data_IF_666408741828
#
_entry.id   IF_666408741828
#
_cell.length_a   1.000
_cell.length_b   1.000
_cell.length_c   1.000
_cell.angle_alpha   90.00
_cell.angle_beta   90.00
_cell.angle_gamma   90.00
#
_symmetry.space_group_name_H-M   'P 1'
#
loop_
_entity.id
_entity.type
_entity.pdbx_description
1 polymer ?
#
# COMPACT_ATOMS: atom_id res chain seq x y z
N UNK A 1 -26.36 -10.99 -4.29
CA UNK A 1 -26.37 -13.20 -4.80
C UNK A 1 -24.71 -12.78 -5.33
N UNK A 2 -24.26 -13.22 -4.32
CA UNK A 2 -22.37 -13.20 -4.62
C UNK A 2 -22.30 -14.31 -5.59
N UNK A 3 -21.23 -14.10 -6.25
CA UNK A 3 -21.04 -15.24 -7.27
C UNK A 3 -19.38 -15.33 -6.45
N UNK A 4 -19.16 -16.72 -6.29
CA UNK A 4 -17.79 -17.39 -5.81
C UNK A 4 -17.09 -17.95 -7.14
N UNK A 5 -16.06 -17.20 -7.15
CA UNK A 5 -15.04 -17.80 -8.61
C UNK A 5 -13.91 -18.63 -7.58
N UNK A 6 -13.73 -19.89 -8.12
CA UNK A 6 -12.98 -20.97 -7.44
C UNK A 6 -11.84 -20.85 -7.98
N UNK A 7 -11.09 -20.69 -8.02
CA UNK A 7 -9.35 -21.03 -9.09
C UNK A 7 -8.23 -22.15 -8.58
N UNK A 8 -8.24 -23.41 -8.57
CA UNK A 8 -7.29 -24.30 -8.34
C UNK A 8 -6.57 -24.32 -8.94
N UNK A 9 -5.27 -24.14 -8.49
CA UNK A 9 -3.93 -23.89 -9.67
C UNK A 9 -2.60 -25.01 -9.27
N UNK A 10 -2.87 -26.01 -9.73
CA UNK A 10 -1.12 -26.85 -9.07
C UNK A 10 -0.74 -26.85 -9.98
N UNK A 11 0.93 -26.62 -9.37
CA UNK A 11 2.03 -26.41 -10.05
C UNK A 11 3.31 -26.49 -9.26
N UNK A 12 4.03 -26.87 -10.18
CA UNK A 12 5.29 -27.96 -10.17
C UNK A 12 6.31 -27.29 -10.41
N UNK A 13 7.08 -26.68 -9.84
CA UNK A 13 8.19 -26.17 -9.91
C UNK A 13 9.95 -26.54 -9.16
N UNK A 14 10.90 -26.45 -10.20
CA UNK A 14 11.99 -27.37 -10.03
C UNK A 14 12.97 -26.12 -9.47
N UNK A 15 13.48 -26.48 -8.02
CA UNK A 15 14.87 -25.74 -7.18
C UNK A 15 15.97 -25.35 -7.65
N UNK A 16 16.20 -24.38 -7.61
CA UNK A 16 18.02 -23.79 -8.25
C UNK A 16 18.43 -23.30 -6.78
N UNK A 17 19.73 -23.88 -6.54
CA UNK A 17 20.21 -23.21 -5.25
C UNK A 17 20.50 -21.84 -5.51
N UNK A 18 20.79 -21.67 -3.82
CA UNK A 18 21.66 -20.24 -3.44
C UNK A 18 22.65 -20.38 -3.30
N UNK A 19 23.64 -19.21 -3.34
CA UNK A 19 24.26 -18.40 -2.62
C UNK A 19 24.55 -17.23 -1.93
N UNK A 20 24.69 -17.05 -0.22
CA UNK A 20 24.73 -16.60 0.47
C UNK A 20 25.72 -15.47 0.54
N UNK A 21 25.67 -14.44 1.05
CA UNK A 21 26.66 -13.60 1.26
C UNK A 21 26.07 -12.50 2.42
N UNK A 22 27.56 -12.24 3.51
CA UNK A 22 27.24 -11.64 4.75
C UNK A 22 28.26 -10.36 4.73
N UNK A 23 27.29 -9.14 4.85
CA UNK A 23 27.36 -7.82 5.16
C UNK A 23 27.52 -7.52 6.29
N UNK A 24 28.45 -7.18 7.12
CA UNK A 24 28.38 -6.28 8.66
C UNK A 24 28.42 -4.93 8.02
N UNK A 25 27.23 -3.59 8.11
CA UNK A 25 27.56 -2.65 8.37
C UNK A 25 27.38 -2.00 9.52
N UNK A 26 28.40 -1.00 9.94
CA UNK A 26 28.44 0.35 11.06
C UNK A 26 27.16 0.88 11.30
N UNK A 27 26.04 1.36 12.15
CA UNK A 27 25.66 2.16 12.49
C UNK A 27 26.10 2.92 13.09
N UNK A 28 26.08 4.62 12.95
CA UNK A 28 26.21 5.77 12.70
C UNK A 28 25.10 6.55 14.21
N UNK A 29 25.60 7.21 15.22
CA UNK A 29 24.90 8.08 16.66
C UNK A 29 23.71 8.90 16.16
N UNK A 30 22.82 8.43 15.26
CA UNK A 30 21.61 9.28 14.89
C UNK A 30 20.39 8.81 15.57
N UNK A 31 20.28 8.34 16.76
CA UNK A 31 19.50 7.42 17.46
C UNK A 31 19.18 8.26 18.14
N UNK A 32 18.14 9.44 17.88
CA UNK A 32 17.39 10.38 18.26
C UNK A 32 15.90 10.16 18.29
N UNK A 33 15.67 9.43 19.63
CA UNK A 33 14.68 8.86 20.42
C UNK A 33 13.95 8.47 19.29
N UNK A 34 14.08 7.54 18.87
CA UNK A 34 13.15 6.38 18.17
C UNK A 34 12.06 5.81 19.45
N UNK A 35 11.93 6.20 20.28
CA UNK A 35 10.69 5.82 21.81
C UNK A 35 10.27 4.77 21.10
N UNK A 36 10.29 3.52 21.47
CA UNK A 36 9.64 1.99 21.43
C UNK A 36 8.17 2.26 21.11
N UNK A 37 7.86 2.36 19.90
CA UNK A 37 8.51 1.42 18.79
C UNK A 37 7.25 0.94 17.71
N UNK A 38 6.50 1.52 17.68
CA UNK A 38 5.52 1.17 17.03
C UNK A 38 5.15 1.46 15.47
N UNK A 39 5.48 1.27 14.46
CA UNK A 39 5.82 1.98 13.20
C UNK A 39 4.09 1.72 12.97
N UNK A 40 3.91 3.42 12.29
CA UNK A 40 2.75 3.22 11.39
C UNK A 40 1.96 2.78 10.72
N UNK A 41 0.63 2.82 11.03
CA UNK A 41 -0.33 1.81 11.22
C UNK A 41 -0.85 2.18 9.34
N UNK A 42 -0.39 1.26 7.97
CA UNK A 42 -0.81 1.74 7.04
C UNK A 42 -2.09 0.35 6.58
N UNK A 43 -3.45 1.41 6.49
CA UNK A 43 -3.99 1.08 5.81
C UNK A 43 -4.92 1.68 4.64
N UNK A 44 -5.32 1.11 3.91
CA UNK A 44 -6.40 1.56 2.66
C UNK A 44 -8.06 1.50 2.96
N UNK A 45 -8.30 3.14 2.89
CA UNK A 45 -9.67 3.41 2.90
C UNK A 45 -10.20 3.90 1.68
N UNK A 46 -10.78 2.93 0.78
CA UNK A 46 -11.67 3.71 -0.67
C UNK A 46 -10.46 3.68 -1.33
N UNK A 47 -10.09 5.31 -2.04
CA UNK A 47 -8.74 5.40 -2.91
C UNK A 47 -7.89 6.18 -1.73
N UNK A 48 -7.71 6.48 -0.68
CA UNK A 48 -7.19 7.16 0.28
C UNK A 48 -6.24 5.96 0.85
N UNK A 49 -4.83 6.31 1.18
CA UNK A 49 -4.40 5.91 1.92
C UNK A 49 -4.32 6.40 3.33
N UNK A 50 -3.92 5.75 3.97
CA UNK A 50 -4.42 6.26 5.48
C UNK A 50 -3.65 5.59 6.70
N UNK A 51 -2.29 6.62 7.14
CA UNK A 51 -1.15 6.65 8.06
C UNK A 51 -1.51 6.89 9.59
N UNK A 52 -1.53 6.14 9.91
CA UNK A 52 -1.87 6.42 11.68
C UNK A 52 -1.38 6.02 12.89
N UNK A 53 -0.13 6.89 13.68
CA UNK A 53 0.02 6.57 14.45
C UNK A 53 0.11 7.50 15.99
N UNK A 54 0.25 7.19 17.55
CA UNK A 54 0.38 8.59 18.26
C UNK A 54 -0.10 9.70 18.22
N UNK A 55 -2.12 9.24 18.22
CA UNK A 55 -2.72 10.33 17.87
C UNK A 55 -3.17 11.12 16.53
N UNK A 56 -1.92 11.05 16.04
CA UNK A 56 -1.59 11.57 14.27
C UNK A 56 -2.60 10.48 13.18
N UNK A 57 -2.96 11.57 12.08
CA UNK A 57 -3.83 10.30 11.09
C UNK A 57 -3.37 11.51 9.96
N UNK A 58 -2.38 11.05 8.99
CA UNK A 58 -2.46 11.35 7.63
C UNK A 58 -3.16 10.66 6.90
N UNK A 59 -3.92 11.33 6.05
CA UNK A 59 -4.84 10.36 4.75
C UNK A 59 -4.66 11.09 3.36
N UNK A 60 -3.84 10.14 2.53
CA UNK A 60 -3.16 10.71 1.57
C UNK A 60 -4.35 10.24 0.40
N UNK A 61 -5.34 11.07 -0.38
CA UNK A 61 -6.15 10.82 -1.75
C UNK A 61 -5.33 10.79 -2.86
N UNK A 62 -5.52 9.70 -3.71
CA UNK A 62 -5.03 9.52 -4.91
C UNK A 62 -5.74 10.06 -5.93
N UNK A 63 -4.81 10.93 -6.80
CA UNK A 63 -6.07 11.76 -8.05
C UNK A 63 -5.81 10.61 -9.45
N UNK A 64 -6.31 10.26 -9.83
CA UNK A 64 -5.95 9.66 -11.32
C UNK A 64 -5.06 8.09 -10.89
N UNK A 65 -5.76 7.42 -9.82
CA UNK A 65 -4.75 6.28 -9.41
C UNK A 65 -4.21 5.42 -10.97
N UNK A 66 -3.16 4.99 -10.84
CA UNK A 66 -2.71 4.01 -11.32
C UNK A 66 -2.01 4.64 -12.73
N UNK A 67 -2.45 5.91 -12.79
CA UNK A 67 -1.65 6.58 -14.25
C UNK A 67 -0.84 7.21 -13.88
N UNK A 68 0.55 7.66 -15.05
CA UNK A 68 1.73 7.91 -15.41
C UNK A 68 1.43 9.90 -14.51
N UNK A 69 0.23 10.12 -14.21
CA UNK A 69 0.09 11.60 -14.18
C UNK A 69 -1.28 11.56 -12.56
N UNK A 70 -0.74 10.58 -11.73
CA UNK A 70 -1.10 10.06 -10.33
C UNK A 70 -0.86 11.55 -9.55
N UNK A 71 -1.69 12.17 -8.96
CA UNK A 71 -1.63 13.42 -8.34
C UNK A 71 -2.03 13.18 -7.12
N UNK A 72 -1.53 13.42 -5.59
CA UNK A 72 -1.76 13.61 -4.06
C UNK A 72 -2.53 14.91 -3.84
N UNK A 73 -3.50 14.34 -2.67
CA UNK A 73 -4.11 15.50 -1.48
C UNK A 73 -3.80 14.46 -0.18
N UNK A 74 -3.21 15.38 0.61
CA UNK A 74 -3.08 15.31 1.64
C UNK A 74 -3.90 16.03 2.86
N UNK A 75 -4.52 15.31 3.51
CA UNK A 75 -4.87 15.77 4.94
C UNK A 75 -4.72 15.74 6.36
N UNK A 76 -4.26 16.07 7.34
CA UNK A 76 -3.37 16.00 8.41
C UNK A 76 -4.41 16.02 9.45
N UNK A 77 -4.48 15.49 10.23
CA UNK A 77 -5.39 15.31 11.55
C UNK A 77 -4.67 14.87 12.80
N UNK A 78 -4.76 15.70 14.42
CA UNK A 78 -4.25 15.56 15.39
C UNK A 78 -5.55 14.86 16.32
N UNK A 79 -6.07 13.60 16.86
CA UNK A 79 -6.88 13.40 18.02
C UNK A 79 -8.10 13.66 17.19
N UNK A 80 -8.36 13.82 16.11
CA UNK A 80 -9.52 13.51 14.86
C UNK A 80 -9.71 15.00 14.76
N UNK A 81 -8.97 16.15 15.22
CA UNK A 81 -9.31 17.80 14.25
C UNK A 81 -8.49 17.86 13.52
N UNK A 82 -8.84 18.74 12.38
CA UNK A 82 -7.73 18.98 11.12
C UNK A 82 -6.76 20.08 12.01
N UNK A 83 -5.50 19.26 11.35
CA UNK A 83 -4.05 20.24 11.13
C UNK A 83 -4.18 21.32 10.05
N UNK A 84 -4.50 22.46 10.33
CA UNK A 84 -4.23 23.41 9.31
C UNK A 84 -2.72 23.77 9.15
N UNK A 85 -2.08 24.17 7.71
CA UNK A 85 -0.49 25.07 8.15
C UNK A 85 -0.90 26.10 8.47
N UNK A 86 0.20 26.57 9.44
CA UNK A 86 0.50 28.30 9.85
C UNK A 86 1.11 28.65 8.36
N UNK A 87 1.71 28.41 7.61
CA UNK A 87 2.61 28.65 6.18
C UNK A 87 2.65 27.52 5.27
N UNK A 88 2.81 28.01 4.04
CA UNK A 88 3.17 26.83 2.85
C UNK A 88 4.43 26.45 2.72
N UNK A 89 4.38 25.37 2.99
CA UNK A 89 5.73 24.48 2.74
C UNK A 89 6.29 24.27 4.48
N UNK A 90 5.30 24.92 5.47
CA UNK A 90 5.32 24.02 6.84
C UNK A 90 5.87 22.65 6.94
N UNK A 91 7.11 22.71 7.67
CA UNK A 91 7.20 21.14 7.55
C UNK A 91 6.80 21.10 9.59
N UNK A 92 6.36 19.60 9.80
CA UNK A 92 5.85 19.45 10.86
C UNK A 92 6.44 17.93 11.72
N UNK A 93 7.20 17.87 12.69
CA UNK A 93 7.50 16.84 13.30
C UNK A 93 6.32 16.24 13.96
N UNK A 94 6.26 14.51 13.70
CA UNK A 94 5.19 13.81 14.08
C UNK A 94 5.76 12.62 14.43
N UNK A 95 4.60 12.16 15.25
CA UNK A 95 5.42 10.44 15.61
C UNK A 95 5.09 9.93 14.01
N UNK A 96 4.23 10.19 13.26
CA UNK A 96 4.19 9.63 11.86
C UNK A 96 5.25 9.84 10.97
N UNK A 97 6.15 10.60 11.36
CA UNK A 97 7.67 10.88 11.12
C UNK A 97 7.45 12.59 10.74
N UNK A 98 8.19 12.76 9.91
CA UNK A 98 8.46 14.62 9.07
C UNK A 98 7.38 14.63 8.12
N UNK A 99 6.38 15.47 7.93
CA UNK A 99 5.66 16.13 7.35
C UNK A 99 5.56 17.85 6.44
N UNK A 100 5.00 17.55 5.17
CA UNK A 100 5.40 19.17 5.00
C UNK A 100 3.79 18.92 4.42
N UNK A 101 3.62 20.45 4.05
CA UNK A 101 2.77 21.42 3.83
C UNK A 101 3.03 21.39 2.26
N UNK A 102 2.50 21.42 1.58
CA UNK A 102 2.61 21.64 -0.21
C UNK A 102 1.78 22.76 -0.52
N UNK A 103 1.33 22.90 0.22
CA UNK A 103 0.32 24.36 -0.54
C UNK A 103 -0.92 23.91 -0.99
N UNK A 104 -2.15 24.29 -0.83
CA UNK A 104 -3.44 23.48 -1.17
C UNK A 104 -3.92 23.96 -3.36
N UNK A 105 -2.78 25.36 -3.18
CA UNK A 105 -2.83 25.00 -5.27
C UNK A 105 -2.46 24.10 -5.86
N UNK A 106 -2.70 23.60 -6.66
CA UNK A 106 -2.69 22.71 -7.79
C UNK A 106 -2.05 23.21 -9.02
N UNK A 107 -0.72 23.55 -9.70
CA UNK A 107 -0.26 24.11 -10.89
C UNK A 107 -0.51 22.99 -11.92
N UNK A 108 -0.52 21.73 -11.33
CA UNK A 108 -0.70 20.84 -12.08
C UNK A 108 -1.55 19.50 -11.76
N UNK A 109 -2.04 18.62 -12.62
CA UNK A 109 -3.50 17.47 -11.99
C UNK A 109 -2.39 16.30 -11.06
N UNK A 110 -1.00 16.40 -11.16
CA UNK A 110 -0.16 15.41 -10.97
C UNK A 110 0.76 16.13 -9.69
N UNK A 111 0.44 17.60 -9.23
CA UNK A 111 1.17 18.17 -7.92
C UNK A 111 1.04 17.55 -7.25
N UNK A 112 1.67 17.57 -5.55
CA UNK A 112 1.22 16.81 -4.35
C UNK A 112 0.29 18.39 -3.60
N UNK A 113 -0.32 17.85 -3.37
CA UNK A 113 -1.09 19.25 -2.43
C UNK A 113 -1.15 18.81 -1.17
N UNK A 114 -1.86 20.07 -0.01
CA UNK A 114 -2.10 19.08 1.06
C UNK A 114 -0.97 18.64 2.40
N UNK A 115 -1.01 18.22 3.39
CA UNK A 115 0.31 18.14 3.81
C UNK A 115 0.92 15.83 3.36
N UNK A 116 1.94 15.95 3.10
CA UNK A 116 2.89 14.83 2.51
C UNK A 116 4.13 14.31 3.72
N UNK A 117 4.44 13.57 3.03
CA UNK A 117 5.95 13.26 3.33
C UNK A 117 6.87 14.31 3.26
N UNK A 118 7.57 14.82 4.45
CA UNK A 118 8.89 15.38 3.93
C UNK A 118 9.63 15.10 2.65
N UNK A 119 10.05 13.52 2.89
CA UNK A 119 11.38 13.11 2.48
C UNK A 119 10.24 12.64 0.87
N UNK A 120 10.68 12.78 -0.05
CA UNK A 120 10.10 13.02 -1.77
C UNK A 120 10.26 11.19 -1.90
N UNK A 121 10.97 10.38 -1.08
CA UNK A 121 11.14 9.05 -1.46
C UNK A 121 10.15 8.46 -0.30
N UNK A 122 9.53 8.59 0.78
CA UNK A 122 8.35 8.63 1.20
C UNK A 122 7.16 8.59 0.34
N UNK A 123 7.17 10.02 -0.39
CA UNK A 123 5.96 9.68 -1.27
C UNK A 123 5.67 9.10 -2.45
N UNK A 124 5.25 8.06 -2.01
CA UNK A 124 4.75 6.89 -3.06
C UNK A 124 4.07 6.95 -3.66
N UNK A 125 3.80 6.18 -4.78
CA UNK A 125 2.61 6.23 -5.92
C UNK A 125 1.91 4.91 -5.23
N UNK A 126 0.28 5.33 -5.98
CA UNK A 126 -0.16 4.11 -5.40
C UNK A 126 -0.09 2.75 -5.54
N UNK A 127 0.16 2.61 -6.66
CA UNK A 127 1.17 1.04 -6.96
C UNK A 127 2.31 0.60 -6.55
N UNK A 128 2.82 1.46 -5.44
CA UNK A 128 3.74 1.08 -5.06
C UNK A 128 3.18 0.58 -3.53
N UNK A 129 1.92 0.93 -2.71
CA UNK A 129 1.54 0.95 -1.61
C UNK A 129 0.86 0.06 -1.68
N UNK A 130 1.19 -1.54 -2.05
CA UNK A 130 0.24 -2.33 -2.57
C UNK A 130 0.70 -2.99 -1.26
N UNK A 131 -0.61 -3.78 -0.38
CA UNK A 131 -0.40 -4.31 1.02
C UNK A 131 -0.17 -5.93 0.56
N UNK A 132 1.29 -6.46 0.71
CA UNK A 132 1.86 -7.30 0.89
C UNK A 132 0.92 -8.38 1.77
N UNK A 133 0.09 -8.97 0.97
CA UNK A 133 -0.45 -10.21 2.14
C UNK A 133 0.16 -11.54 2.48
N UNK A 134 0.83 -11.54 3.97
CA UNK A 134 1.69 -12.85 4.15
C UNK A 134 0.59 -13.35 4.20
N UNK A 135 0.44 -15.10 3.63
CA UNK A 135 -0.58 -15.79 4.34
C UNK A 135 0.56 -16.97 5.21
N UNK A 136 -0.03 -16.99 6.14
CA UNK A 136 -0.10 -18.04 7.04
C UNK A 136 0.35 -19.59 6.44
N UNK A 137 1.11 -20.21 7.73
CA UNK A 137 1.83 -21.69 6.77
C UNK A 137 0.66 -22.51 6.31
N UNK A 138 -0.55 -22.47 6.91
CA UNK A 138 -1.77 -23.49 6.92
C UNK A 138 -2.59 -22.83 5.58
N UNK A 139 -3.21 -23.13 4.30
CA UNK A 139 -4.22 -23.38 3.34
C UNK A 139 -4.89 -21.69 3.77
N UNK A 140 -4.63 -20.75 3.69
CA UNK A 140 -5.26 -19.21 3.54
C UNK A 140 -6.34 -19.13 2.57
N UNK A 141 -7.45 -19.08 2.83
CA UNK A 141 -8.39 -18.34 1.91
C UNK A 141 -8.01 -16.70 2.11
N UNK A 142 -7.69 -16.13 0.68
CA UNK A 142 -7.14 -14.63 0.65
C UNK A 142 -8.42 -14.04 0.46
N UNK A 143 -9.06 -13.37 1.09
CA UNK A 143 -10.41 -12.51 0.85
C UNK A 143 -10.26 -11.40 0.27
N UNK A 144 -10.16 -10.55 -0.77
CA UNK A 144 -9.98 -9.37 -1.17
C UNK A 144 -11.53 -8.37 -1.15
N UNK A 145 -11.37 -7.70 -0.53
CA UNK A 145 -12.30 -6.41 0.01
C UNK A 145 -11.85 -6.10 -1.93
N UNK A 146 -13.18 -5.35 -2.28
CA UNK A 146 -13.35 -4.33 -3.91
C UNK A 146 -12.60 -3.37 -3.48
N UNK A 147 -12.23 -2.23 -2.55
CA UNK A 147 -11.02 -1.66 -2.37
C UNK A 147 -9.58 -1.70 -2.40
N UNK A 148 -9.21 -3.33 -2.23
CA UNK A 148 -8.19 -3.75 -2.68
C UNK A 148 -7.98 -3.62 -3.63
N UNK A 149 -7.90 -2.90 -5.01
CA UNK A 149 -7.28 -2.81 -6.03
C UNK A 149 -5.45 -2.72 -5.85
N UNK A 150 -4.74 -3.98 -6.88
CA UNK A 150 -3.23 -3.99 -6.52
C UNK A 150 -2.85 -4.79 -6.13
N UNK A 151 -3.53 -5.42 -5.14
CA UNK A 151 -2.93 -6.13 -3.95
C UNK A 151 -2.07 -7.61 -3.96
N UNK A 152 -1.60 -7.31 -3.27
CA UNK A 152 -0.16 -8.44 -3.98
C UNK A 152 -0.07 -9.91 -3.07
N UNK A 153 -0.75 -10.85 -3.00
CA UNK A 153 0.10 -12.04 -2.25
C UNK A 153 0.64 -12.94 -2.32
N UNK A 154 2.15 -12.94 -1.25
CA UNK A 154 2.79 -13.64 -1.25
C UNK A 154 2.32 -15.18 -0.81
N UNK A 155 2.64 -15.89 -1.58
CA UNK A 155 2.37 -17.80 -1.67
C UNK A 155 3.55 -18.63 -1.03
N UNK A 156 3.93 -19.17 -0.35
CA UNK A 156 4.78 -20.21 -0.79
C UNK A 156 4.84 -21.06 -1.97
N UNK A 157 6.00 -21.72 -2.38
CA UNK A 157 5.66 -23.14 -2.95
C UNK A 157 5.07 -24.14 -2.48
N UNK A 158 3.78 -24.93 -3.17
CA UNK A 158 3.42 -26.02 -2.45
C UNK A 158 1.69 -25.58 -1.80
N UNK A 159 2.13 -24.29 -1.48
CA UNK A 159 0.66 -23.45 -1.07
C UNK A 159 -0.40 -23.36 -1.82
N UNK A 160 -1.50 -23.90 -1.86
CA UNK A 160 -3.01 -23.30 -2.20
C UNK A 160 -3.43 -22.46 -1.69
N UNK A 161 -3.73 -20.99 -3.17
CA UNK A 161 -4.18 -19.50 -2.46
C UNK A 161 -5.84 -20.08 -3.04
N UNK A 162 -6.49 -19.95 -2.00
CA UNK A 162 -7.92 -19.68 -2.46
C UNK A 162 -7.86 -18.08 -2.31
N UNK A 163 -8.46 -17.54 -3.83
CA UNK A 163 -8.75 -15.89 -3.78
C UNK A 163 -10.57 -16.11 -3.53
N UNK A 164 -11.02 -15.38 -2.50
CA UNK A 164 -12.04 -14.71 -2.42
C UNK A 164 -12.48 -13.06 -2.82
N UNK A 165 -12.79 -13.31 -4.16
CA UNK A 165 -13.43 -11.51 -4.61
C UNK A 165 -14.82 -11.36 -4.65
N UNK A 166 -14.76 -10.24 -4.03
CA UNK A 166 -16.39 -9.86 -3.21
C UNK A 166 -16.70 -9.09 -4.91
N UNK A 167 -17.29 -9.53 -5.44
CA UNK A 167 -18.18 -8.71 -6.66
C UNK A 167 -19.10 -7.80 -6.05
N UNK A 168 -19.31 -6.46 -6.55
CA UNK A 168 -19.96 -5.40 -6.32
C UNK A 168 -21.26 -5.57 -7.04
N UNK A 169 -22.27 -6.04 -6.56
CA UNK A 169 -23.44 -6.52 -7.00
C UNK A 169 -24.08 -5.72 -7.67
N UNK A 170 -24.74 -5.64 -9.32
CA UNK A 170 -24.85 -4.45 -9.79
C UNK A 170 -23.88 -3.31 -10.40
N UNK A 171 -22.66 -3.52 -10.89
CA UNK A 171 -22.02 -2.90 -11.33
C UNK A 171 -21.52 -3.63 -12.41
N UNK A 172 -20.90 -2.70 -13.34
CA UNK A 172 -19.86 -3.22 -14.33
C UNK A 172 -18.79 -3.51 -14.18
N UNK A 173 -18.54 -4.15 -13.21
CA UNK A 173 -16.63 -4.21 -13.02
C UNK A 173 -16.61 -5.83 -12.68
N UNK A 174 -15.77 -6.33 -13.37
CA UNK A 174 -15.48 -7.62 -12.80
C UNK A 174 -14.13 -7.68 -12.91
N UNK A 175 -13.72 -8.60 -11.89
CA UNK A 175 -12.20 -9.15 -11.74
C UNK A 175 -11.17 -9.41 -12.56
N UNK A 176 -10.38 -8.68 -12.77
CA UNK A 176 -9.01 -9.19 -14.00
C UNK A 176 -7.74 -9.75 -13.08
N UNK A 177 -7.26 -11.01 -12.90
CA UNK A 177 -6.16 -11.52 -12.46
C UNK A 177 -5.54 -11.29 -13.47
N UNK A 178 -4.14 -10.54 -13.24
CA UNK A 178 -3.07 -10.21 -14.53
C UNK A 178 -1.96 -11.43 -14.23
N UNK A 179 -1.24 -11.86 -15.39
CA UNK A 179 -0.33 -13.14 -15.17
C UNK A 179 0.14 -13.16 -13.89
N UNK A 180 0.83 -14.49 -13.49
CA UNK A 180 1.52 -14.16 -12.10
C UNK A 180 2.88 -14.34 -12.43
N UNK A 181 3.51 -13.35 -11.41
CA UNK A 181 5.05 -13.60 -11.97
C UNK A 181 5.47 -14.03 -10.64
N UNK A 182 6.54 -14.84 -10.93
CA UNK A 182 7.28 -15.69 -10.37
C UNK A 182 8.48 -15.15 -10.08
N UNK A 183 9.15 -14.96 -8.77
CA UNK A 183 10.26 -14.42 -8.41
C UNK A 183 10.99 -15.88 -7.25
N UNK A 184 11.95 -15.49 -7.09
CA UNK A 184 12.97 -16.68 -6.00
C UNK A 184 12.44 -17.15 -4.70
N UNK A 185 11.46 -15.94 -4.24
CA UNK A 185 10.74 -15.85 -2.69
C UNK A 185 9.31 -16.03 -3.13
N UNK A 186 8.75 -16.45 -4.17
CA UNK A 186 6.83 -16.48 -4.36
C UNK A 186 6.33 -16.38 -5.50
N UNK A 187 5.19 -16.44 -5.66
CA UNK A 187 4.32 -15.76 -6.70
C UNK A 187 3.51 -14.48 -6.48
N UNK A 188 3.27 -13.54 -7.36
CA UNK A 188 2.75 -12.90 -6.75
C UNK A 188 1.86 -12.81 -7.96
N UNK A 189 0.86 -12.22 -7.11
CA UNK A 189 -0.60 -12.11 -8.49
C UNK A 189 -0.91 -10.36 -8.30
N UNK A 190 -1.36 -9.64 -9.59
CA UNK A 190 -2.19 -8.36 -9.26
C UNK A 190 -3.56 -8.43 -9.85
N UNK A 191 -4.71 -8.19 -9.07
CA UNK A 191 -5.78 -8.32 -9.14
C UNK A 191 -6.15 -7.13 -9.55
N UNK A 192 -7.19 -6.57 -10.66
CA UNK A 192 -7.65 -5.82 -10.98
C UNK A 192 -9.36 -5.13 -10.70
N UNK A 193 -10.08 -4.42 -10.74
CA UNK A 193 -10.97 -4.19 -11.34
C UNK A 193 -11.29 -3.69 -12.52
N UNK A 194 -12.05 -4.35 -13.82
CA UNK A 194 -12.21 -3.47 -15.02
C UNK A 194 -13.77 -3.30 -15.50
N UNK A 195 -14.25 -2.58 -15.49
CA UNK A 195 -15.66 -2.19 -16.35
C UNK A 195 -15.35 -3.03 -17.96
N UNK A 196 -16.34 -3.57 -18.01
CA UNK A 196 -17.32 -3.66 -19.12
C UNK A 196 -16.76 -2.68 -20.29
#
# INVERSE_FOLDING_TARGET
MNRRIWVVMNLLVAVIGIGASLGMGRVSDAELHRESGTEPTFQWEGDDAVYRQGGWELRITYLQRGTRSEGQVGLLRREGALVEPDLDAEVLQTSLGLLKHYGDDRPVLWAVSGWNFADQRDIKRSELLVPVIETGADSQMVRFAPAQTHAQVQVKVGQVLAVDLEEQAGTAYHWQLDEAASDMGGLTFTGKQVMD
#
